data_IF_376824627878
#
_entry.id   IF_376824627878
#
_cell.length_a   1.000
_cell.length_b   1.000
_cell.length_c   1.000
_cell.angle_alpha   90.00
_cell.angle_beta   90.00
_cell.angle_gamma   90.00
#
_symmetry.space_group_name_H-M   'P 1'
#
loop_
_entity.id
_entity.type
_entity.pdbx_description
1 polymer ?
#
# COMPACT_ATOMS: atom_id res chain seq x y z
N UNK A 1 -16.04 8.21 12.68
CA UNK A 1 -15.96 6.77 11.85
C UNK A 1 -14.64 6.63 12.24
N UNK A 2 -14.06 4.91 11.77
CA UNK A 2 -12.87 3.88 11.47
C UNK A 2 -13.00 3.63 10.47
N UNK A 3 -12.13 3.89 9.27
CA UNK A 3 -11.86 3.28 8.64
C UNK A 3 -10.04 2.63 8.50
N UNK A 4 -10.46 1.58 7.94
CA UNK A 4 -8.72 1.21 7.88
C UNK A 4 -8.65 0.62 6.50
N UNK A 5 -7.35 1.21 6.21
CA UNK A 5 -6.99 0.99 4.67
C UNK A 5 -5.82 -0.02 4.74
N UNK A 6 -6.58 -1.22 3.55
CA UNK A 6 -5.57 -2.23 3.52
C UNK A 6 -5.39 -2.43 1.67
N UNK A 7 -4.23 -3.01 1.71
CA UNK A 7 -3.96 -4.13 0.29
C UNK A 7 -3.77 -5.09 0.52
N UNK A 8 -2.98 -6.09 -0.43
CA UNK A 8 -2.58 -7.47 -0.79
C UNK A 8 -1.32 -7.65 -0.36
N UNK A 9 -0.45 -6.42 0.36
CA UNK A 9 0.85 -6.71 1.16
C UNK A 9 0.57 -6.37 2.59
N UNK A 10 -0.76 -6.24 2.67
CA UNK A 10 -1.33 -5.87 4.27
C UNK A 10 -1.34 -7.25 4.82
N UNK A 11 -0.82 -7.64 5.66
CA UNK A 11 -0.53 -9.41 6.13
C UNK A 11 -0.16 -9.42 8.18
N UNK A 12 -0.43 -10.63 8.40
CA UNK A 12 -0.43 -10.90 10.21
C UNK A 12 -0.87 -9.74 10.80
N UNK A 13 -0.23 -9.42 11.51
CA UNK A 13 -0.96 -8.69 12.88
C UNK A 13 -1.75 -7.22 12.31
N UNK A 14 -1.39 -6.46 11.07
CA UNK A 14 -2.22 -6.02 10.00
C UNK A 14 -3.75 -6.55 9.78
N UNK A 15 -3.95 -7.90 9.46
CA UNK A 15 -5.03 -8.96 9.42
C UNK A 15 -5.73 -9.04 10.66
N UNK A 16 -4.86 -9.07 11.54
CA UNK A 16 -5.32 -9.26 12.87
C UNK A 16 -6.12 -7.88 12.81
N UNK A 17 -5.84 -7.16 13.24
CA UNK A 17 -6.58 -5.65 13.58
C UNK A 17 -7.75 -5.19 12.46
N UNK A 18 -7.73 -5.23 10.91
CA UNK A 18 -8.53 -5.36 10.37
C UNK A 18 -10.22 -6.32 10.26
N UNK A 19 -9.35 -7.62 10.63
CA UNK A 19 -10.58 -8.74 11.05
C UNK A 19 -10.92 -8.23 12.26
N UNK A 20 -10.10 -7.62 13.25
CA UNK A 20 -11.06 -7.49 14.56
C UNK A 20 -11.92 -5.72 14.54
N UNK A 21 -11.29 -5.25 13.52
CA UNK A 21 -11.95 -4.07 12.86
C UNK A 21 -13.88 -4.15 12.80
N UNK A 22 -13.53 -5.01 11.44
CA UNK A 22 -14.97 -5.86 10.42
C UNK A 22 -15.89 -6.52 11.51
N UNK A 23 -15.26 -7.83 11.95
CA UNK A 23 -15.85 -8.48 12.36
C UNK A 23 -16.80 -8.10 14.01
N UNK A 24 -16.47 -7.20 14.43
CA UNK A 24 -16.99 -6.20 15.43
C UNK A 24 -17.83 -5.11 15.07
N UNK A 25 -18.05 -4.48 13.48
CA UNK A 25 -18.61 -4.10 13.10
C UNK A 25 -18.66 -2.77 13.55
N UNK A 26 -17.28 -2.34 14.00
CA UNK A 26 -16.14 -0.62 14.74
C UNK A 26 -15.88 -0.56 13.33
N UNK A 27 -15.82 -0.42 12.49
CA UNK A 27 -16.01 0.55 11.17
C UNK A 27 -15.33 -0.21 9.67
N UNK A 28 -14.98 0.21 8.69
CA UNK A 28 -15.38 -0.28 7.60
C UNK A 28 -13.23 -0.67 6.88
N UNK A 29 -13.42 -1.10 6.68
CA UNK A 29 -12.36 -1.84 5.72
C UNK A 29 -12.31 -1.18 4.26
N UNK A 30 -11.70 -0.79 4.33
CA UNK A 30 -11.59 0.01 2.55
C UNK A 30 -10.08 -0.57 1.82
N UNK A 31 -10.08 -0.91 0.43
CA UNK A 31 -9.26 -1.50 -0.12
C UNK A 31 -9.04 -2.10 -1.03
N UNK A 32 -7.93 -3.38 -0.98
CA UNK A 32 -8.06 -4.81 -1.67
C UNK A 32 -8.10 -6.02 -0.71
N UNK A 33 -8.39 -6.93 -0.98
CA UNK A 33 -8.39 -8.29 -0.36
C UNK A 33 -6.35 -8.24 0.12
N UNK A 34 -6.33 -8.72 1.68
CA UNK A 34 -5.23 -8.67 2.25
C UNK A 34 -4.30 -10.32 2.05
N UNK A 35 -3.43 -10.41 2.66
CA UNK A 35 -2.31 -11.64 2.05
C UNK A 35 -3.03 -12.76 2.94
N UNK A 36 -3.36 -13.03 3.35
CA UNK A 36 -3.96 -14.16 4.15
C UNK A 36 -2.68 -14.74 4.78
N UNK A 37 -2.30 -14.35 6.04
CA UNK A 37 -1.03 -14.72 6.65
C UNK A 37 -1.95 -14.76 8.18
N UNK A 38 -2.59 -16.00 8.79
CA UNK A 38 -3.78 -16.43 10.19
C UNK A 38 -2.83 -17.09 10.71
N UNK A 39 -1.30 -16.94 10.98
CA UNK A 39 -0.47 -18.45 11.63
C UNK A 39 -0.30 -17.91 12.59
N UNK A 40 0.44 -18.18 13.42
CA UNK A 40 1.20 -17.67 14.97
C UNK A 40 2.72 -18.35 15.01
N UNK A 41 3.79 -17.71 14.75
CA UNK A 41 4.97 -18.18 14.86
C UNK A 41 5.74 -17.78 16.01
N UNK A 42 6.05 -18.80 16.38
CA UNK A 42 7.01 -18.83 17.74
C UNK A 42 8.75 -18.69 17.32
N UNK A 43 9.73 -18.59 18.00
CA UNK A 43 10.88 -17.98 18.02
C UNK A 43 11.47 -18.85 19.09
N UNK A 44 12.00 -20.29 19.00
CA UNK A 44 12.50 -20.94 20.01
C UNK A 44 14.27 -20.66 20.03
N UNK A 45 14.88 -21.01 21.03
CA UNK A 45 16.53 -20.84 21.07
C UNK A 45 16.59 -21.85 21.06
N UNK A 46 17.79 -22.73 19.89
CA UNK A 46 18.33 -23.87 20.18
C UNK A 46 19.78 -23.75 20.38
N UNK A 47 19.98 -23.03 21.69
CA UNK A 47 21.44 -22.74 22.11
C UNK A 47 22.86 -21.86 21.04
N UNK A 48 23.58 -21.46 21.40
CA UNK A 48 24.64 -20.82 20.77
C UNK A 48 24.57 -19.73 19.97
N UNK A 49 23.20 -19.22 19.94
CA UNK A 49 22.44 -17.80 18.92
C UNK A 49 21.65 -18.44 17.97
N UNK A 50 21.93 -19.50 17.78
CA UNK A 50 20.77 -20.41 17.04
C UNK A 50 19.63 -20.41 17.74
N UNK A 51 18.28 -20.41 16.35
CA UNK A 51 16.97 -19.73 16.72
C UNK A 51 16.41 -20.80 15.71
N UNK A 52 14.80 -21.26 16.30
CA UNK A 52 14.24 -22.02 15.16
C UNK A 52 12.80 -21.11 15.14
N UNK A 53 12.06 -21.22 14.21
CA UNK A 53 10.37 -20.63 14.29
C UNK A 53 9.98 -21.60 13.57
N UNK A 54 8.82 -21.65 14.68
CA UNK A 54 7.53 -22.94 14.49
C UNK A 54 6.82 -21.92 14.03
N UNK A 55 5.24 -22.75 13.26
CA UNK A 55 3.98 -22.03 13.49
C UNK A 55 3.37 -23.19 14.35
N UNK A 56 2.83 -22.61 15.87
CA UNK A 56 2.13 -22.96 16.85
C UNK A 56 0.84 -22.73 17.08
N UNK A 57 0.44 -22.21 16.48
CA UNK A 57 -1.35 -21.76 16.76
C UNK A 57 -1.52 -20.95 15.05
N UNK A 58 -3.05 -21.19 15.01
CA UNK A 58 -3.95 -20.44 13.66
C UNK A 58 -4.44 -19.41 14.46
N UNK A 59 -4.85 -18.02 14.17
CA UNK A 59 -5.41 -17.11 14.59
C UNK A 59 -6.96 -17.06 13.99
N UNK A 60 -7.40 -16.53 14.86
CA UNK A 60 -9.34 -16.55 14.50
C UNK A 60 -9.86 -15.14 14.93
N UNK A 61 -10.43 -14.69 13.71
CA UNK A 61 -11.41 -13.08 13.97
C UNK A 61 -12.16 -13.57 14.93
N UNK A 62 -13.15 -12.50 15.58
CA UNK A 62 -14.14 -12.44 16.59
C UNK A 62 -15.41 -13.32 16.05
N UNK A 63 -15.46 -13.28 14.95
CA UNK A 63 -16.79 -14.58 14.21
C UNK A 63 -16.03 -15.90 14.27
N UNK A 64 -14.91 -16.19 14.52
CA UNK A 64 -14.67 -17.15 14.55
C UNK A 64 -13.95 -17.95 13.03
N UNK A 65 -13.77 -17.06 11.86
CA UNK A 65 -13.18 -17.50 10.71
C UNK A 65 -11.48 -17.17 11.00
N UNK A 66 -11.08 -18.15 9.80
CA UNK A 66 -9.84 -18.08 9.71
C UNK A 66 -9.39 -17.30 8.77
N UNK A 67 -8.37 -16.42 8.56
CA UNK A 67 -7.72 -15.49 7.53
C UNK A 67 -6.70 -16.20 6.58
N UNK A 68 -6.39 -17.34 6.86
CA UNK A 68 -5.26 -18.24 6.67
C UNK A 68 -5.52 -18.77 5.34
N UNK A 69 -4.70 -17.85 4.25
CA UNK A 69 -4.97 -18.89 3.07
C UNK A 69 -4.61 -20.41 2.96
N UNK A 70 -4.94 -20.75 1.98
CA UNK A 70 -4.98 -22.67 1.92
C UNK A 70 -3.36 -22.47 2.07
N UNK A 71 -2.70 -23.17 2.45
CA UNK A 71 -1.29 -23.74 2.45
C UNK A 71 -1.18 -24.99 2.05
N UNK A 72 -0.59 -25.47 0.80
CA UNK A 72 -0.54 -26.47 0.56
C UNK A 72 1.41 -26.87 0.86
N UNK A 73 1.70 -27.56 1.59
CA UNK A 73 3.26 -28.15 2.35
C UNK A 73 3.73 -28.62 1.02
N UNK A 74 3.48 -28.87 -0.26
CA UNK A 74 3.89 -29.79 -1.44
C UNK A 74 4.91 -28.73 -2.07
N UNK A 75 4.25 -27.14 -2.41
CA UNK A 75 4.96 -26.38 -2.94
C UNK A 75 5.28 -24.93 -2.26
N UNK A 76 6.66 -24.73 -1.07
CA UNK A 76 7.03 -23.41 -0.85
C UNK A 76 6.40 -21.97 -1.51
N UNK A 77 6.82 -22.31 -3.42
CA UNK A 77 6.76 -21.83 -4.59
C UNK A 77 5.19 -20.85 -4.59
N UNK A 78 3.90 -22.16 -4.33
CA UNK A 78 2.89 -21.62 -5.10
C UNK A 78 2.55 -21.01 -3.89
N UNK A 79 2.78 -21.30 -2.43
CA UNK A 79 1.98 -20.45 -1.50
C UNK A 79 2.72 -18.65 -1.93
N UNK A 80 3.49 -18.27 -2.40
CA UNK A 80 3.61 -16.88 -2.60
C UNK A 80 3.38 -16.62 -4.48
N UNK A 81 2.88 -17.34 -5.42
CA UNK A 81 2.46 -17.08 -6.41
C UNK A 81 0.82 -16.93 -6.53
N UNK A 82 0.29 -17.35 -5.76
CA UNK A 82 -1.41 -16.91 -5.22
C UNK A 82 -1.29 -15.48 -5.12
N UNK A 83 -0.60 -14.50 -4.80
CA UNK A 83 -0.63 -12.85 -5.08
C UNK A 83 -0.50 -12.93 -6.48
N UNK A 84 0.49 -13.11 -6.95
CA UNK A 84 0.94 -12.98 -8.55
C UNK A 84 -0.50 -13.19 -9.06
N UNK A 85 -1.01 -14.39 -9.30
CA UNK A 85 -2.27 -15.24 -9.47
C UNK A 85 -3.43 -14.60 -9.37
N UNK A 86 -3.63 -13.39 -8.13
CA UNK A 86 -4.91 -12.49 -8.31
C UNK A 86 -4.62 -11.34 -9.22
N UNK A 87 -3.10 -10.66 -9.81
CA UNK A 87 -2.91 -9.72 -10.93
C UNK A 87 -3.61 -10.67 -12.31
N UNK A 88 -3.26 -11.69 -12.26
CA UNK A 88 -3.30 -12.69 -13.63
C UNK A 88 -4.63 -12.56 -14.07
N UNK A 89 -5.74 -13.08 -12.90
CA UNK A 89 -7.17 -13.22 -13.01
C UNK A 89 -7.93 -12.23 -12.79
N UNK A 90 -7.09 -10.74 -12.36
CA UNK A 90 -7.44 -9.43 -12.74
C UNK A 90 -8.85 -9.48 -11.58
N UNK A 91 -8.08 -10.05 -10.37
CA UNK A 91 -9.07 -9.66 -8.84
C UNK A 91 -8.38 -8.42 -8.13
N UNK A 92 -7.64 -7.95 -8.75
CA UNK A 92 -6.81 -6.35 -8.25
C UNK A 92 -7.81 -5.29 -9.05
N UNK A 93 -8.54 -5.89 -10.03
CA UNK A 93 -9.43 -4.31 -11.02
C UNK A 93 -10.94 -4.70 -10.47
N UNK A 94 -11.32 -6.05 -9.90
CA UNK A 94 -12.67 -6.37 -10.27
C UNK A 94 -13.03 -7.39 -9.11
N UNK A 95 -13.62 -7.16 -7.61
CA UNK A 95 -14.05 -7.48 -6.95
C UNK A 95 -14.91 -8.71 -6.53
N UNK A 96 -15.82 -8.95 -8.14
CA UNK A 96 -16.74 -10.10 -8.24
C UNK A 96 -15.07 -11.35 -8.37
N UNK A 97 -14.29 -11.27 -8.80
CA UNK A 97 -13.35 -12.33 -9.27
C UNK A 97 -12.67 -12.85 -8.16
N UNK A 98 -12.61 -12.04 -6.63
CA UNK A 98 -12.09 -12.43 -5.22
C UNK A 98 -13.06 -14.00 -5.22
N UNK A 99 -12.01 -14.97 -4.93
CA UNK A 99 -12.71 -16.73 -4.99
C UNK A 99 -13.49 -16.24 -3.47
N UNK A 100 -14.73 -16.62 -3.64
CA UNK A 100 -15.90 -17.21 -1.85
C UNK A 100 -15.45 -18.61 -2.23
N UNK A 101 -15.47 -19.16 -0.69
CA UNK A 101 -15.76 -20.28 -0.25
C UNK A 101 -16.77 -20.52 0.33
N UNK A 102 -18.27 -20.75 -0.07
CA UNK A 102 -19.57 -20.82 0.51
C UNK A 102 -19.57 -21.26 1.87
N UNK A 103 -18.70 -22.43 2.00
CA UNK A 103 -18.40 -23.01 3.35
C UNK A 103 -17.58 -22.27 3.81
N UNK A 104 -17.28 -20.90 4.16
CA UNK A 104 -16.57 -19.87 4.90
C UNK A 104 -17.10 -18.99 5.35
N UNK A 105 -18.18 -18.75 5.14
CA UNK A 105 -19.20 -17.40 5.31
C UNK A 105 -19.31 -17.22 6.69
N UNK A 106 -18.96 -15.97 7.12
CA UNK A 106 -19.50 -16.17 8.85
C UNK A 106 -20.13 -15.12 8.72
N UNK A 107 -20.91 -14.37 10.12
CA UNK A 107 -21.67 -13.24 9.90
C UNK A 107 -21.48 -12.24 11.31
N UNK A 108 -20.99 -10.94 10.86
CA UNK A 108 -20.83 -9.99 12.34
C UNK A 108 -22.03 -10.38 12.82
N UNK A 109 -22.11 -9.42 14.32
CA UNK A 109 -23.18 -8.96 15.11
C UNK A 109 -24.19 -8.49 14.37
N UNK A 110 -23.51 -7.31 13.20
CA UNK A 110 -24.88 -6.06 12.78
C UNK A 110 -25.15 -7.27 11.59
N UNK A 111 -25.50 -8.82 11.06
CA UNK A 111 -25.55 -9.22 9.91
C UNK A 111 -24.72 -8.93 8.69
N UNK A 112 -23.85 -8.58 8.88
CA UNK A 112 -22.82 -8.69 7.63
C UNK A 112 -21.90 -10.04 7.59
N UNK A 113 -22.28 -9.98 5.94
CA UNK A 113 -21.31 -11.35 5.65
C UNK A 113 -19.63 -11.00 5.39
N UNK A 114 -19.19 -11.86 6.08
CA UNK A 114 -17.37 -11.79 6.44
C UNK A 114 -16.96 -13.37 5.58
N UNK A 115 -15.90 -13.34 4.53
CA UNK A 115 -15.25 -13.98 4.53
C UNK A 115 -13.76 -14.70 5.11
N UNK A 116 -14.09 -16.81 5.66
CA UNK A 116 -12.39 -16.84 5.51
C UNK A 116 -12.22 -17.53 4.67
N UNK A 117 -10.25 -18.29 4.61
CA UNK A 117 -9.85 -18.60 4.19
C UNK A 117 -8.58 -18.38 2.94
N UNK A 118 -8.67 -16.98 3.14
CA UNK A 118 -7.91 -15.75 1.96
C UNK A 118 -7.90 -14.41 2.60
N UNK A 119 -7.67 -14.35 3.59
CA UNK A 119 -7.28 -12.92 4.18
C UNK A 119 -8.48 -12.09 4.51
N UNK A 120 -8.64 -10.57 4.50
CA UNK A 120 -9.78 -9.47 4.70
C UNK A 120 -10.47 -9.18 3.56
N UNK A 121 -11.17 -9.68 3.31
CA UNK A 121 -12.10 -9.04 2.37
C UNK A 121 -12.60 -7.71 2.41
N UNK A 122 -12.01 -6.05 1.92
CA UNK A 122 -12.58 -5.21 2.19
C UNK A 122 -13.98 -4.73 2.03
N UNK A 123 -14.95 -4.08 2.58
CA UNK A 123 -16.12 -3.87 2.42
C UNK A 123 -16.09 -2.56 1.66
N UNK A 124 -15.38 -2.00 0.95
CA UNK A 124 -15.07 -0.92 0.06
C UNK A 124 -14.13 -1.47 -0.51
N UNK A 125 -14.30 -1.71 -1.71
CA UNK A 125 -12.90 -2.45 -3.00
C UNK A 125 -12.46 -0.94 -3.73
N UNK A 126 -11.03 -0.89 -3.61
CA UNK A 126 -10.08 0.20 -4.61
C UNK A 126 -9.90 -0.55 -5.23
N UNK A 127 -9.85 -0.57 -7.03
CA UNK A 127 -9.40 -1.09 -7.97
C UNK A 127 -7.74 -0.54 -7.94
N UNK A 128 -6.87 -1.23 -8.60
CA UNK A 128 -5.48 -0.65 -8.97
C UNK A 128 -5.77 0.38 -10.42
N UNK A 129 -6.66 -0.54 -11.31
CA UNK A 129 -6.82 -0.10 -12.67
C UNK A 129 -6.03 0.98 -13.46
N UNK A 130 -4.38 0.43 -12.93
CA UNK A 130 -2.78 1.13 -13.57
C UNK A 130 -2.92 0.69 -14.80
N UNK A 131 -2.04 1.40 -15.26
CA UNK A 131 -1.45 1.20 -16.56
C UNK A 131 0.03 0.80 -16.51
N UNK A 132 0.54 -0.26 -17.28
CA UNK A 132 1.95 -0.83 -17.46
C UNK A 132 2.63 0.73 -17.14
N UNK A 133 2.38 1.83 -17.71
CA UNK A 133 3.81 2.85 -17.50
C UNK A 133 3.36 3.75 -16.10
N UNK A 134 1.72 3.59 -15.43
CA UNK A 134 1.47 4.09 -14.08
C UNK A 134 2.41 2.72 -13.14
N UNK A 135 2.75 1.63 -13.01
CA UNK A 135 2.74 0.73 -12.26
C UNK A 135 4.14 0.82 -12.29
N UNK A 136 5.05 1.07 -13.91
CA UNK A 136 6.44 1.44 -13.72
C UNK A 136 6.94 3.11 -12.52
N UNK A 137 6.00 4.30 -12.99
CA UNK A 137 6.51 4.86 -12.25
C UNK A 137 6.54 4.81 -10.87
N UNK A 138 5.12 4.21 -10.12
CA UNK A 138 5.36 3.70 -8.48
C UNK A 138 6.18 2.84 -8.41
N UNK A 139 7.03 1.99 -9.34
CA UNK A 139 7.99 1.00 -8.79
C UNK A 139 9.35 2.14 -9.25
N UNK A 140 9.87 2.86 -9.83
CA UNK A 140 10.68 4.17 -9.82
C UNK A 140 10.16 5.10 -8.58
N UNK A 141 9.37 5.44 -7.98
CA UNK A 141 9.02 6.19 -6.83
C UNK A 141 9.13 5.48 -5.46
N UNK A 142 9.18 4.59 -5.58
CA UNK A 142 9.67 3.42 -4.23
C UNK A 142 10.78 2.52 -4.44
N UNK A 143 11.38 3.18 -5.31
CA UNK A 143 12.98 2.20 -5.43
C UNK A 143 13.67 4.19 -4.98
N UNK A 144 13.12 4.48 -4.15
CA UNK A 144 14.10 5.99 -3.43
C UNK A 144 15.00 6.69 -4.76
N UNK A 145 14.89 6.33 -6.11
CA UNK A 145 15.20 7.49 -6.66
C UNK A 145 14.87 8.86 -6.94
N UNK A 146 13.62 9.05 -6.35
CA UNK A 146 12.89 10.04 -6.54
C UNK A 146 13.64 11.12 -5.05
N UNK A 147 13.96 10.48 -3.83
CA UNK A 147 14.50 10.93 -2.86
C UNK A 147 16.18 11.15 -3.23
N UNK A 148 16.60 10.75 -3.74
CA UNK A 148 18.27 10.85 -4.31
C UNK A 148 17.97 12.21 -5.40
N UNK A 149 17.24 12.37 -6.31
CA UNK A 149 17.04 13.05 -7.27
C UNK A 149 16.71 14.40 -6.48
N UNK A 150 15.91 14.38 -5.69
CA UNK A 150 15.47 15.65 -5.07
C UNK A 150 16.53 16.32 -4.11
N UNK A 151 17.05 14.98 -2.87
CA UNK A 151 18.51 15.56 -2.58
C UNK A 151 19.18 16.82 -3.49
N UNK A 152 19.60 15.85 -4.12
CA UNK A 152 20.98 16.46 -5.54
C UNK A 152 19.92 17.64 -5.81
N UNK A 153 19.04 17.61 -6.33
CA UNK A 153 18.18 19.03 -6.73
C UNK A 153 18.15 20.61 -5.69
N UNK A 154 17.64 19.78 -4.61
CA UNK A 154 18.06 21.02 -3.27
C UNK A 154 19.80 21.65 -3.07
N UNK A 155 20.41 20.40 -3.18
CA UNK A 155 22.06 20.74 -3.01
C UNK A 155 22.29 21.52 -3.72
N UNK A 156 22.09 21.45 -5.25
CA UNK A 156 22.42 22.35 -6.54
C UNK A 156 21.70 23.43 -6.29
N UNK A 157 20.03 24.24 -5.93
CA UNK A 157 19.69 24.81 -6.11
C UNK A 157 19.18 25.77 -4.24
N UNK A 158 19.54 25.23 -3.20
CA UNK A 158 19.44 25.51 -1.82
C UNK A 158 18.39 27.08 -1.93
N UNK A 159 19.52 28.07 -2.37
CA UNK A 159 19.28 29.18 -2.81
C UNK A 159 18.15 29.77 -3.66
N UNK A 160 17.74 29.14 -4.34
CA UNK A 160 16.44 29.06 -5.12
C UNK A 160 14.78 28.92 -4.41
N UNK A 161 15.14 27.98 -3.68
CA UNK A 161 13.78 27.40 -2.52
C UNK A 161 13.45 27.94 -1.18
N UNK A 162 12.30 29.48 -1.00
CA UNK A 162 12.40 29.80 0.00
C UNK A 162 11.44 29.12 0.63
N UNK A 163 11.76 27.99 1.81
CA UNK A 163 10.95 27.23 2.69
C UNK A 163 11.04 27.89 4.23
N UNK A 164 11.20 29.30 3.94
CA UNK A 164 10.55 29.79 5.17
C UNK A 164 8.95 29.32 5.63
N UNK A 165 8.10 29.28 5.16
CA UNK A 165 6.66 29.14 5.22
C UNK A 165 6.38 28.41 4.60
N UNK A 166 5.99 26.99 5.65
CA UNK A 166 5.62 25.40 5.52
C UNK A 166 3.95 25.39 4.69
N UNK A 167 3.31 26.72 5.02
CA UNK A 167 1.96 26.31 4.75
C UNK A 167 1.58 27.34 3.76
N UNK A 168 2.59 28.05 3.25
CA UNK A 168 2.63 28.54 1.54
C UNK A 168 3.05 26.96 1.18
N UNK A 169 4.00 26.68 1.19
CA UNK A 169 4.57 25.58 0.31
C UNK A 169 3.79 24.67 0.10
N UNK A 170 3.00 24.04 1.27
CA UNK A 170 1.80 23.29 1.21
C UNK A 170 0.77 23.66 0.36
N UNK A 171 0.42 25.33 0.08
CA UNK A 171 -0.49 25.56 -0.80
C UNK A 171 -0.44 25.94 -2.01
N UNK A 172 0.71 25.62 -2.34
CA UNK A 172 1.28 26.25 -3.58
C UNK A 172 2.26 24.79 -4.46
N UNK A 173 2.27 25.32 -5.89
CA UNK A 173 2.90 24.18 -6.71
C UNK A 173 4.22 24.47 -6.51
N UNK A 174 4.88 23.55 -6.66
CA UNK A 174 6.50 23.83 -7.74
C UNK A 174 6.58 24.95 -8.33
N UNK A 175 7.80 25.72 -7.86
CA UNK A 175 8.40 26.81 -8.61
C UNK A 175 8.98 25.95 -10.05
N UNK A 176 8.57 26.17 -11.40
CA UNK A 176 8.88 25.49 -12.44
C UNK A 176 8.61 24.21 -12.71
N UNK A 177 7.38 23.63 -12.23
CA UNK A 177 7.32 22.56 -12.49
C UNK A 177 7.31 21.23 -13.73
N UNK A 178 7.26 22.24 -14.95
CA UNK A 178 7.98 21.43 -16.21
C UNK A 178 9.18 21.37 -15.93
N UNK A 179 10.21 22.32 -15.06
CA UNK A 179 11.84 22.05 -15.07
C UNK A 179 11.87 20.51 -14.30
N UNK A 180 11.16 20.35 -13.52
CA UNK A 180 11.35 19.67 -12.11
C UNK A 180 11.20 18.14 -13.17
N UNK A 181 10.01 17.92 -13.75
CA UNK A 181 9.55 16.75 -14.92
C UNK A 181 10.82 16.85 -15.79
N UNK A 182 11.36 17.47 -16.21
CA UNK A 182 12.28 17.46 -17.49
C UNK A 182 13.92 16.92 -16.61
N UNK A 183 13.96 17.27 -15.55
CA UNK A 183 15.07 16.94 -14.52
C UNK A 183 15.02 15.71 -14.08
N UNK A 184 13.79 15.49 -13.90
CA UNK A 184 13.24 13.58 -12.94
C UNK A 184 13.78 13.29 -14.14
N UNK A 185 13.12 13.34 -15.42
CA UNK A 185 13.07 12.49 -16.58
C UNK A 185 14.70 12.06 -17.05
N UNK A 186 15.62 12.99 -17.15
CA UNK A 186 17.14 12.84 -17.27
C UNK A 186 17.68 11.67 -16.09
N UNK A 187 17.34 12.53 -15.00
CA UNK A 187 18.25 11.97 -14.23
C UNK A 187 17.73 10.05 -14.00
N UNK A 188 16.12 10.00 -14.32
CA UNK A 188 15.90 8.62 -14.60
C UNK A 188 16.49 7.68 -15.55
N UNK A 189 16.88 8.49 -17.01
CA UNK A 189 17.39 8.01 -18.29
C UNK A 189 19.18 7.46 -17.43
N UNK A 190 19.78 8.73 -17.39
CA UNK A 190 21.24 8.83 -16.19
C UNK A 190 21.24 6.94 -15.62
N UNK A 191 20.20 6.82 -15.08
CA UNK A 191 20.42 5.55 -13.83
C UNK A 191 19.76 4.36 -14.46
N UNK A 192 19.55 4.40 -15.92
CA UNK A 192 19.03 3.03 -16.98
C UNK A 192 17.97 2.72 -16.60
N UNK A 193 16.92 3.67 -15.51
CA UNK A 193 15.44 3.70 -15.31
C UNK A 193 14.80 4.69 -15.98
N UNK A 194 14.31 4.70 -17.59
CA UNK A 194 13.99 6.08 -17.88
C UNK A 194 11.99 5.98 -17.58
N UNK A 195 12.12 6.90 -17.52
CA UNK A 195 10.00 6.93 -17.16
C UNK A 195 9.42 7.65 -18.26
N UNK A 196 8.30 7.24 -18.37
CA UNK A 196 7.57 7.85 -20.02
C UNK A 196 6.19 8.91 -18.56
N UNK A 197 6.52 9.89 -19.09
CA UNK A 197 6.06 11.12 -18.83
C UNK A 197 4.51 11.48 -19.70
N UNK A 198 3.62 11.25 -18.90
CA UNK A 198 2.17 11.77 -19.81
C UNK A 198 1.32 12.49 -19.03
N UNK A 199 0.04 13.01 -19.40
CA UNK A 199 -0.48 13.84 -19.14
C UNK A 199 -1.24 13.51 -18.10
N UNK A 200 -1.45 12.33 -17.96
CA UNK A 200 -2.29 11.51 -16.59
C UNK A 200 -1.28 11.17 -15.81
N UNK A 201 0.11 10.70 -16.05
CA UNK A 201 0.78 10.33 -14.25
C UNK A 201 1.91 12.00 -13.76
N UNK A 202 1.80 13.09 -15.24
CA UNK A 202 2.24 14.15 -14.42
C UNK A 202 2.49 14.49 -13.39
N UNK A 203 1.66 14.83 -12.84
CA UNK A 203 0.66 15.61 -11.83
C UNK A 203 1.10 14.72 -10.56
N UNK A 204 1.07 13.09 -10.63
CA UNK A 204 1.39 12.08 -9.68
C UNK A 204 2.68 12.46 -9.39
N UNK A 205 3.83 12.62 -10.36
CA UNK A 205 5.07 12.46 -10.41
C UNK A 205 5.28 13.87 -9.39
N UNK A 206 4.57 15.06 -9.69
CA UNK A 206 4.83 16.30 -9.27
C UNK A 206 4.68 16.42 -8.15
N UNK A 207 3.32 15.84 -7.28
CA UNK A 207 3.36 15.46 -6.21
C UNK A 207 3.97 14.44 -4.99
N UNK A 208 4.72 13.95 -5.59
CA UNK A 208 5.83 13.02 -5.16
C UNK A 208 7.15 13.25 -4.71
N UNK A 209 7.44 14.55 -5.93
CA UNK A 209 8.75 15.49 -6.03
C UNK A 209 8.35 16.28 -4.77
N UNK A 210 7.50 16.86 -5.21
CA UNK A 210 6.88 17.92 -3.49
C UNK A 210 6.74 17.20 -2.35
N UNK A 211 6.48 16.03 -2.65
CA UNK A 211 6.13 15.48 -1.01
C UNK A 211 7.84 14.93 -0.33
N UNK A 212 8.90 14.63 -1.10
CA UNK A 212 9.80 14.47 -0.70
C UNK A 212 11.00 15.80 -0.55
N UNK A 213 10.51 16.80 -1.07
CA UNK A 213 10.86 18.24 -0.83
C UNK A 213 10.62 18.06 0.31
N UNK A 214 9.33 17.98 0.84
CA UNK A 214 8.35 18.35 2.55
C UNK A 214 9.50 17.32 2.96
N UNK A 215 9.65 16.20 2.91
CA UNK A 215 10.49 15.23 3.72
C UNK A 215 11.97 15.92 4.29
N UNK A 216 12.42 16.32 3.09
CA UNK A 216 13.81 16.52 3.36
C UNK A 216 14.04 18.11 3.95
N UNK A 217 12.98 18.88 4.34
CA UNK A 217 12.93 20.46 4.37
C UNK A 217 12.40 20.63 5.86
N UNK A 218 11.03 19.88 6.21
CA UNK A 218 10.32 19.93 6.83
C UNK A 218 10.77 18.89 7.84
N UNK A 219 9.44 18.10 7.34
CA UNK A 219 9.16 16.83 8.45
C UNK A 219 7.83 15.37 7.20
N UNK A 220 8.52 14.58 8.24
CA UNK A 220 7.23 13.48 7.66
C UNK A 220 5.77 13.72 8.29
N UNK A 221 5.55 14.22 8.98
CA UNK A 221 3.76 14.79 8.59
C UNK A 221 3.68 15.78 7.78
N UNK A 222 4.43 16.48 6.93
CA UNK A 222 4.55 17.62 5.68
C UNK A 222 4.90 16.43 4.78
N UNK A 223 4.81 15.64 4.61
CA UNK A 223 5.29 14.68 3.56
C UNK A 223 4.30 14.08 3.19
N UNK A 224 3.51 13.33 4.46
CA UNK A 224 2.46 12.95 4.42
C UNK A 224 0.70 13.19 4.01
N UNK A 225 1.15 14.76 4.09
CA UNK A 225 -0.08 15.52 3.97
C UNK A 225 -0.05 15.93 2.40
N UNK A 226 1.07 15.95 1.54
CA UNK A 226 1.13 15.96 0.50
C UNK A 226 1.04 14.86 -0.37
N UNK A 227 1.66 13.93 0.13
CA UNK A 227 1.55 12.23 -0.36
C UNK A 227 0.47 11.81 -0.63
N UNK A 228 -0.69 11.93 0.77
CA UNK A 228 -1.79 11.39 0.59
C UNK A 228 -3.01 12.41 -0.03
N UNK A 229 -2.73 13.28 -0.88
CA UNK A 229 -3.56 13.67 -1.54
C UNK A 229 -4.30 13.02 -3.30
N UNK A 230 -3.50 12.65 -3.03
CA UNK A 230 -3.57 11.59 -4.72
C UNK A 230 -3.48 10.00 -4.31
N UNK A 231 -3.76 9.68 -3.21
CA UNK A 231 -3.57 8.01 -2.68
C UNK A 231 -5.01 8.27 -3.11
N UNK A 232 -5.72 6.75 -3.53
CA UNK A 232 -6.94 6.61 -3.95
C UNK A 232 -7.25 5.65 -2.95
N UNK A 233 -7.26 5.38 -2.14
CA UNK A 233 -7.47 4.97 -0.68
C UNK A 233 -7.91 5.79 0.22
N UNK A 234 -7.08 6.85 0.40
CA UNK A 234 -7.30 8.00 1.44
C UNK A 234 -8.49 8.84 0.65
N UNK A 235 -8.08 9.32 -0.51
CA UNK A 235 -9.32 9.74 -1.08
C UNK A 235 -10.82 8.79 -1.35
N UNK A 236 -10.86 7.93 -1.38
CA UNK A 236 -12.10 6.79 -1.19
C UNK A 236 -12.74 6.85 0.51
N UNK A 237 -11.41 6.81 1.54
CA UNK A 237 -12.40 6.67 2.89
C UNK A 237 -12.89 8.32 3.54
N UNK A 238 -12.10 8.82 2.19
CA UNK A 238 -12.91 10.93 2.82
C UNK A 238 -14.19 10.82 2.00
N UNK A 239 -14.28 10.34 0.81
CA UNK A 239 -15.87 10.37 -0.02
C UNK A 239 -16.85 9.33 0.71
N UNK A 240 -16.02 8.52 2.05
CA UNK A 240 -17.34 7.37 2.36
C UNK A 240 -17.71 8.22 3.62
N UNK A 241 -19.29 8.51 3.64
CA UNK A 241 -20.51 8.64 4.64
C UNK A 241 -20.45 8.14 5.53
#
# INVERSE_FOLDING_TARGET
ELFILVDEDSASASEVVAGAVQDNDRGLIIGRRTFGKGLVQQQMPLGQGDQVRLTTARYYTPTGRSIQRPYDTSSRTDYYAEVRKRHQTGEMNDPSKIPINDSLIFTTPKGKKVYGGGGITPDIYVSTQETKDELWNDYIIGSNLIDLFVFLELDKNVKNFNFDNKQKFLNEELPNPNGFIESFAEFCKKNNLPIKVTKKNKENILNSIKAFIALQVYDENTYFKIANQNDKFVIRAMETD
#
